data_IF_247410718811
#
_entry.id   IF_247410718811
#
_cell.length_a   1.000
_cell.length_b   1.000
_cell.length_c   1.000
_cell.angle_alpha   90.00
_cell.angle_beta   90.00
_cell.angle_gamma   90.00
#
_symmetry.space_group_name_H-M   'P 1'
#
loop_
_entity.id
_entity.type
_entity.pdbx_description
1 polymer ?
#
# COMPACT_ATOMS: atom_id res chain seq x y z
N UNK A 1 -87.99 24.36 -28.23
CA UNK A 1 -86.96 24.79 -28.73
C UNK A 1 -85.92 25.12 -27.98
N UNK A 2 -85.48 23.78 -27.78
CA UNK A 2 -84.40 23.86 -26.62
C UNK A 2 -83.63 22.21 -26.76
N UNK A 3 -82.76 22.15 -27.84
CA UNK A 3 -82.16 20.85 -27.82
C UNK A 3 -80.51 20.69 -28.87
N UNK A 4 -80.11 22.42 -29.45
CA UNK A 4 -78.99 22.08 -30.65
C UNK A 4 -77.54 23.06 -30.01
N UNK A 5 -77.47 22.94 -28.27
CA UNK A 5 -76.27 23.44 -27.63
C UNK A 5 -75.64 22.28 -26.82
N UNK A 6 -76.11 21.11 -27.08
CA UNK A 6 -75.30 20.39 -26.20
C UNK A 6 -74.17 19.34 -27.38
N UNK A 7 -74.83 19.41 -28.49
CA UNK A 7 -73.74 18.75 -29.74
C UNK A 7 -72.26 19.54 -29.78
N UNK A 8 -72.08 20.63 -29.85
CA UNK A 8 -71.21 21.34 -30.14
C UNK A 8 -70.29 21.34 -29.17
N UNK A 9 -70.60 21.44 -28.14
CA UNK A 9 -69.85 21.06 -26.25
C UNK A 9 -68.95 20.27 -26.85
N UNK A 10 -69.82 19.05 -26.54
CA UNK A 10 -69.35 17.72 -26.48
C UNK A 10 -68.06 17.69 -27.62
N UNK A 11 -68.25 17.72 -28.85
CA UNK A 11 -67.63 17.67 -29.85
C UNK A 11 -66.00 18.44 -29.70
N UNK A 12 -65.94 19.32 -29.12
CA UNK A 12 -64.81 20.45 -29.18
C UNK A 12 -64.26 19.96 -27.67
N UNK A 13 -64.82 18.88 -26.68
CA UNK A 13 -64.38 18.68 -25.23
C UNK A 13 -63.24 17.28 -25.80
N UNK A 14 -63.75 16.42 -26.75
CA UNK A 14 -63.68 15.14 -27.16
C UNK A 14 -62.10 15.30 -27.48
N UNK A 15 -61.94 16.46 -28.57
CA UNK A 15 -60.85 16.93 -29.30
C UNK A 15 -59.63 17.81 -28.25
N UNK A 16 -60.07 18.38 -27.37
CA UNK A 16 -58.95 18.58 -26.56
C UNK A 16 -58.27 17.50 -25.95
N UNK A 17 -59.35 16.77 -25.55
CA UNK A 17 -58.69 15.25 -24.83
C UNK A 17 -57.79 14.53 -25.31
N UNK A 18 -58.04 14.06 -26.71
CA UNK A 18 -57.14 13.31 -27.76
C UNK A 18 -55.58 14.51 -28.03
N UNK A 19 -56.03 15.25 -28.15
CA UNK A 19 -54.73 16.14 -28.39
C UNK A 19 -54.07 16.17 -26.56
N UNK A 20 -54.28 15.80 -25.78
CA UNK A 20 -54.00 16.26 -24.68
C UNK A 20 -53.37 14.17 -24.08
N UNK A 21 -54.06 13.74 -24.41
CA UNK A 21 -53.64 12.17 -24.55
C UNK A 21 -52.49 12.04 -25.58
N UNK A 22 -52.57 12.30 -26.45
CA UNK A 22 -51.02 12.47 -27.87
C UNK A 22 -50.07 13.54 -27.28
N UNK A 23 -49.93 14.21 -26.87
CA UNK A 23 -48.96 14.82 -25.96
C UNK A 23 -48.56 14.12 -24.94
N UNK A 24 -48.72 13.38 -23.99
CA UNK A 24 -49.19 12.97 -22.96
C UNK A 24 -48.52 11.34 -23.53
N UNK A 25 -48.74 10.92 -24.32
CA UNK A 25 -48.16 9.65 -25.48
C UNK A 25 -46.84 10.19 -25.85
N UNK A 26 -46.51 11.36 -26.20
CA UNK A 26 -45.26 11.81 -26.87
C UNK A 26 -44.44 11.92 -25.35
N UNK A 27 -44.55 12.67 -24.61
CA UNK A 27 -43.77 12.58 -23.88
C UNK A 27 -43.32 11.73 -22.68
N UNK A 28 -44.37 11.02 -22.44
CA UNK A 28 -44.10 9.85 -22.30
C UNK A 28 -42.90 8.89 -22.92
N UNK A 29 -42.84 9.20 -23.97
CA UNK A 29 -42.11 8.25 -24.84
C UNK A 29 -40.89 8.46 -25.35
N UNK A 30 -40.89 10.42 -24.94
CA UNK A 30 -39.42 11.01 -24.88
C UNK A 30 -38.76 10.43 -23.34
N UNK A 31 -39.23 10.16 -22.52
CA UNK A 31 -38.98 10.02 -20.80
C UNK A 31 -38.66 8.71 -21.13
N UNK A 32 -39.30 7.61 -21.78
CA UNK A 32 -38.80 6.46 -21.85
C UNK A 32 -37.50 6.29 -22.48
N UNK A 33 -37.60 7.03 -23.71
CA UNK A 33 -36.06 7.11 -24.61
C UNK A 33 -35.11 7.54 -23.64
N UNK A 34 -35.03 8.44 -22.97
CA UNK A 34 -34.47 9.34 -21.41
C UNK A 34 -33.99 8.58 -20.87
N UNK A 35 -34.75 8.07 -20.21
CA UNK A 35 -34.32 6.47 -19.47
C UNK A 35 -33.47 5.89 -19.72
N UNK A 36 -33.78 5.09 -20.68
CA UNK A 36 -32.95 4.39 -21.45
C UNK A 36 -31.67 4.63 -21.81
N UNK A 37 -31.12 5.54 -22.36
CA UNK A 37 -30.05 6.52 -22.68
C UNK A 37 -29.48 6.36 -21.53
N UNK A 38 -29.86 7.41 -20.30
CA UNK A 38 -28.93 7.55 -19.26
C UNK A 38 -28.96 5.83 -18.04
N UNK A 39 -29.67 4.83 -18.44
CA UNK A 39 -29.46 3.25 -17.34
C UNK A 39 -28.12 2.77 -19.11
N UNK A 40 -27.98 3.22 -20.02
CA UNK A 40 -27.57 3.10 -20.63
C UNK A 40 -25.66 3.36 -20.35
N UNK A 41 -25.94 4.77 -20.36
CA UNK A 41 -24.99 5.44 -19.70
C UNK A 41 -24.37 5.55 -18.39
N UNK A 42 -25.06 5.16 -17.44
CA UNK A 42 -25.01 4.36 -16.18
C UNK A 42 -23.97 3.35 -16.05
N UNK A 43 -24.32 2.12 -16.88
CA UNK A 43 -23.99 0.91 -16.80
C UNK A 43 -22.87 0.96 -17.57
N UNK A 44 -22.39 1.53 -18.36
CA UNK A 44 -21.07 2.21 -19.18
C UNK A 44 -19.85 2.77 -18.33
N UNK A 45 -20.29 3.43 -17.15
CA UNK A 45 -19.50 4.53 -16.35
C UNK A 45 -19.03 3.35 -15.20
N UNK A 46 -20.30 2.59 -14.73
CA UNK A 46 -19.90 1.48 -13.80
C UNK A 46 -18.77 0.49 -14.38
N UNK A 47 -19.11 -0.25 -15.59
CA UNK A 47 -17.79 -1.10 -16.30
C UNK A 47 -16.61 -0.34 -15.98
N UNK A 48 -16.44 1.20 -16.20
CA UNK A 48 -15.02 1.93 -16.63
C UNK A 48 -14.80 2.19 -15.14
N UNK A 49 -15.37 2.47 -14.12
CA UNK A 49 -15.33 2.61 -12.75
C UNK A 49 -14.90 1.18 -12.07
N UNK A 50 -14.98 -0.12 -12.35
CA UNK A 50 -14.81 -1.35 -11.90
C UNK A 50 -13.73 -1.50 -12.64
N UNK A 51 -13.26 -1.88 -13.72
CA UNK A 51 -11.87 -1.54 -14.82
C UNK A 51 -10.41 -0.98 -14.06
N UNK A 52 -11.26 0.35 -14.14
CA UNK A 52 -9.89 0.95 -13.48
C UNK A 52 -9.88 1.03 -12.00
N UNK A 53 -10.65 0.59 -11.23
CA UNK A 53 -10.80 0.27 -9.61
C UNK A 53 -9.54 -0.95 -9.49
N UNK A 54 -9.91 -2.05 -10.39
CA UNK A 54 -9.12 -3.76 -10.91
C UNK A 54 -8.01 -2.91 -11.23
N UNK A 55 -7.53 -2.18 -12.20
CA UNK A 55 -6.07 -1.65 -12.83
C UNK A 55 -5.26 -0.67 -11.64
N UNK A 56 -6.28 0.11 -10.55
CA UNK A 56 -5.26 0.52 -9.32
C UNK A 56 -4.95 -0.80 -8.16
N UNK A 57 -6.01 -1.37 -8.00
CA UNK A 57 -5.51 -2.08 -7.09
C UNK A 57 -4.31 -3.01 -7.51
N UNK A 58 -4.36 -3.69 -8.86
CA UNK A 58 -3.08 -4.47 -9.26
C UNK A 58 -1.88 -3.32 -9.31
N UNK A 59 -2.27 -2.05 -9.85
CA UNK A 59 -0.97 -1.50 -9.63
C UNK A 59 -0.28 -1.11 -8.56
N UNK A 60 -1.09 -0.87 -7.07
CA UNK A 60 -0.85 -0.71 -6.02
C UNK A 60 -0.27 -1.89 -5.16
N UNK A 61 -0.63 -3.10 -5.55
CA UNK A 61 0.31 -4.62 -5.30
C UNK A 61 1.39 -4.88 -6.11
N UNK A 62 1.43 -4.05 -7.05
CA UNK A 62 2.91 -3.93 -7.77
C UNK A 62 3.75 -2.66 -7.02
N UNK A 63 2.93 -2.32 -6.60
CA UNK A 63 4.04 -1.27 -6.39
C UNK A 63 4.54 -1.24 -4.57
N UNK A 64 3.94 -2.47 -3.96
CA UNK A 64 3.97 -2.79 -2.81
C UNK A 64 5.34 -3.77 -3.05
N UNK A 65 5.31 -4.74 -3.86
CA UNK A 65 6.22 -5.75 -3.99
C UNK A 65 7.31 -5.34 -4.77
N UNK A 66 7.57 -4.35 -4.97
CA UNK A 66 8.67 -3.92 -5.58
C UNK A 66 9.33 -2.59 -4.66
N UNK A 67 9.03 -2.18 -3.82
CA UNK A 67 9.32 -1.92 -2.48
C UNK A 67 10.04 -2.60 -1.86
N UNK A 68 9.19 -3.96 -1.50
CA UNK A 68 9.55 -4.88 -0.38
C UNK A 68 11.33 -5.61 -1.45
N UNK A 69 10.83 -5.70 -2.84
CA UNK A 69 12.31 -6.23 -3.56
C UNK A 69 13.43 -5.01 -3.36
N UNK A 70 13.44 -3.68 -3.40
CA UNK A 70 14.27 -2.89 -3.41
C UNK A 70 14.84 -2.97 -1.74
N UNK A 71 14.28 -3.20 -0.77
CA UNK A 71 14.75 -3.14 0.49
C UNK A 71 14.47 -4.36 1.50
N UNK A 72 15.49 -5.32 1.38
CA UNK A 72 16.46 -6.27 2.39
C UNK A 72 15.98 -6.56 3.20
N UNK A 73 15.28 -7.15 3.96
CA UNK A 73 15.16 -6.69 5.55
C UNK A 73 13.70 -6.38 5.92
N UNK A 74 13.09 -5.34 5.11
CA UNK A 74 11.96 -4.75 5.90
C UNK A 74 10.66 -5.90 5.96
N UNK A 75 10.39 -5.87 6.85
CA UNK A 75 9.14 -6.33 7.38
C UNK A 75 7.54 -6.47 6.51
N UNK A 76 7.19 -7.19 5.75
CA UNK A 76 6.03 -6.87 5.19
C UNK A 76 4.73 -6.58 6.10
N UNK A 77 4.53 -6.27 7.50
CA UNK A 77 3.69 -5.95 7.76
C UNK A 77 3.77 -4.62 8.39
N UNK A 78 4.58 -4.07 8.12
CA UNK A 78 5.28 -2.82 8.17
C UNK A 78 4.53 -1.87 6.98
N UNK A 79 4.17 -2.28 5.58
CA UNK A 79 3.95 -1.82 4.61
C UNK A 79 2.54 -1.82 4.54
N UNK A 80 2.10 -1.22 4.69
CA UNK A 80 0.13 -0.99 5.38
C UNK A 80 -0.55 0.18 4.30
N UNK A 81 -1.38 0.13 3.91
CA UNK A 81 -1.82 0.84 2.64
C UNK A 81 -2.78 0.20 1.51
N UNK A 82 -3.98 1.01 1.02
CA UNK A 82 -4.47 0.45 -0.30
C UNK A 82 -3.99 1.78 -1.15
N UNK A 83 -3.89 2.79 -1.12
CA UNK A 83 -3.17 3.69 -1.89
C UNK A 83 -1.53 3.36 -1.91
N UNK A 84 -0.81 4.63 -2.96
CA UNK A 84 0.52 4.58 -3.10
C UNK A 84 1.14 6.09 -2.30
N UNK A 85 0.35 6.38 -1.48
CA UNK A 85 0.61 7.36 -0.71
C UNK A 85 0.89 6.74 1.16
N UNK A 86 0.24 5.60 1.27
CA UNK A 86 -0.13 5.28 2.36
C UNK A 86 0.41 4.18 2.56
N UNK A 87 1.22 3.73 1.24
CA UNK A 87 2.31 2.96 1.29
C UNK A 87 3.72 3.40 1.42
N UNK A 88 3.75 4.94 0.75
CA UNK A 88 5.29 5.60 1.14
C UNK A 88 5.23 6.46 2.66
N UNK A 89 4.28 6.67 3.23
CA UNK A 89 4.33 6.78 4.09
C UNK A 89 4.58 5.45 5.54
N UNK A 90 3.59 4.68 5.26
CA UNK A 90 4.42 2.97 5.85
C UNK A 90 5.32 3.03 6.10
N UNK A 91 5.87 2.96 4.62
CA UNK A 91 7.51 2.65 4.61
C UNK A 91 8.49 3.69 5.22
N UNK A 92 8.31 4.78 5.62
CA UNK A 92 9.20 5.82 5.81
C UNK A 92 8.88 5.35 7.36
N UNK A 93 7.89 5.20 7.61
CA UNK A 93 7.91 4.10 9.49
C UNK A 93 8.60 3.80 10.02
N UNK A 94 8.46 2.41 8.55
CA UNK A 94 9.25 1.13 8.86
C UNK A 94 10.97 1.45 8.42
N UNK A 95 11.17 1.68 7.43
CA UNK A 95 12.48 2.37 7.38
C UNK A 95 13.53 2.96 8.80
N UNK A 96 12.58 3.98 9.38
CA UNK A 96 12.84 4.50 10.50
C UNK A 96 12.99 3.40 11.76
N UNK A 97 12.11 2.70 12.04
CA UNK A 97 11.94 1.28 12.87
C UNK A 97 13.20 0.58 12.52
N UNK A 98 13.09 0.07 11.31
CA UNK A 98 14.31 -0.41 10.49
C UNK A 98 15.83 -0.59 11.36
N UNK A 99 16.00 1.02 10.63
CA UNK A 99 17.58 1.91 10.96
C UNK A 99 17.44 1.68 12.64
N UNK A 100 16.74 2.36 13.45
CA UNK A 100 16.80 2.65 14.61
C UNK A 100 17.35 0.97 15.68
N UNK A 101 16.74 -0.56 15.18
CA UNK A 101 16.71 -1.68 15.65
C UNK A 101 18.30 -2.12 14.73
N UNK A 102 19.02 -1.46 13.71
CA UNK A 102 20.26 -1.61 13.02
C UNK A 102 21.17 -0.75 14.28
N UNK A 103 21.09 0.03 14.99
CA UNK A 103 21.48 1.10 15.62
C UNK A 103 21.95 0.48 17.00
N UNK A 104 20.79 -0.05 17.20
CA UNK A 104 20.68 -0.35 18.40
C UNK A 104 21.67 -2.20 18.88
N UNK A 105 21.43 -2.59 17.48
CA UNK A 105 22.42 -3.87 18.12
C UNK A 105 23.60 -4.07 17.53
N UNK A 106 24.45 -3.13 16.89
CA UNK A 106 25.46 -2.46 16.44
C UNK A 106 25.95 -1.86 17.74
N UNK A 107 25.44 -0.90 18.64
CA UNK A 107 25.76 -0.78 19.65
C UNK A 107 26.05 -1.71 21.11
N UNK A 108 24.53 -2.76 20.86
CA UNK A 108 25.04 -4.25 22.01
C UNK A 108 26.31 -4.93 21.17
N UNK A 109 26.55 -5.07 20.09
CA UNK A 109 27.52 -6.15 19.57
C UNK A 109 28.78 -5.21 20.02
N UNK A 110 29.21 -3.99 20.10
CA UNK A 110 30.02 -2.87 19.95
C UNK A 110 30.74 -3.24 21.55
N UNK A 111 29.26 -3.38 22.34
CA UNK A 111 29.52 -3.41 23.68
C UNK A 111 29.83 -4.38 24.33
N UNK A 112 29.33 -5.60 23.99
CA UNK A 112 29.51 -7.07 24.32
C UNK A 112 30.91 -7.49 23.52
N UNK A 113 31.66 -6.68 22.71
CA UNK A 113 32.92 -6.58 22.13
C UNK A 113 34.20 -6.49 23.37
N UNK A 114 34.15 -7.53 23.76
CA UNK A 114 35.40 -7.83 24.91
C UNK A 114 36.69 -7.74 24.04
N UNK A 115 37.65 -6.39 24.57
CA UNK A 115 38.19 -6.25 23.66
C UNK A 115 39.65 -7.52 24.15
N UNK A 116 40.35 -8.24 23.24
CA UNK A 116 41.16 -9.47 23.20
C UNK A 116 41.88 -9.48 24.62
N UNK A 117 41.44 -9.83 25.36
CA UNK A 117 42.00 -9.25 27.25
C UNK A 117 43.34 -10.18 27.49
N UNK A 118 44.06 -10.33 26.82
CA UNK A 118 45.72 -10.58 27.15
C UNK A 118 46.80 -10.54 26.39
N UNK A 119 47.46 -9.39 26.22
CA UNK A 119 48.34 -9.31 25.55
C UNK A 119 48.96 -10.79 25.31
N UNK A 120 49.46 -11.50 24.41
CA UNK A 120 50.15 -13.07 24.42
C UNK A 120 51.22 -12.68 25.03
N UNK A 121 51.14 -13.51 26.03
CA UNK A 121 52.54 -14.01 26.91
C UNK A 121 53.24 -13.77 26.05
N UNK A 122 54.45 -12.62 26.22
CA UNK A 122 55.85 -12.83 25.67
C UNK A 122 56.89 -13.68 26.65
N UNK A 123 57.46 -14.93 26.09
CA UNK A 123 58.35 -15.74 26.84
C UNK A 123 59.19 -14.76 26.96
N UNK A 124 59.78 -14.86 28.04
CA UNK A 124 61.53 -13.63 28.30
C UNK A 124 62.29 -14.36 27.35
N UNK A 125 62.94 -13.33 26.55
CA UNK A 125 63.28 -13.20 26.12
C UNK A 125 65.01 -14.47 26.37
N UNK A 126 65.24 -15.98 26.23
CA UNK A 126 66.59 -16.56 26.83
C UNK A 126 67.90 -15.93 25.90
N UNK A 127 67.56 -16.11 24.71
CA UNK A 127 68.79 -15.93 23.76
C UNK A 127 69.70 -14.97 24.78
N UNK A 128 69.90 -14.27 24.94
CA UNK A 128 71.01 -13.58 25.42
C UNK A 128 71.74 -14.33 26.47
N UNK A 129 71.18 -15.21 27.35
CA UNK A 129 71.80 -16.35 28.14
C UNK A 129 73.15 -17.28 28.04
N UNK A 130 73.65 -17.48 28.79
CA UNK A 130 74.65 -18.83 28.36
C UNK A 130 73.83 -19.67 28.43
N UNK A 131 74.08 -21.33 28.13
CA UNK A 131 74.13 -22.47 28.33
C UNK A 131 73.79 -23.12 30.01
N UNK A 132 74.53 -22.39 30.69
CA UNK A 132 74.44 -22.53 32.38
C UNK A 132 73.77 -21.93 32.88
N UNK A 133 73.44 -20.53 32.41
CA UNK A 133 72.18 -19.73 33.16
C UNK A 133 70.84 -20.27 32.79
N UNK A 134 70.92 -20.69 31.84
CA UNK A 134 69.42 -21.66 31.18
C UNK A 134 69.07 -22.55 32.09
N UNK A 135 69.67 -23.29 32.62
CA UNK A 135 69.27 -24.70 33.23
C UNK A 135 69.36 -24.01 34.76
N UNK A 136 70.12 -23.45 34.89
CA UNK A 136 70.07 -22.57 36.63
C UNK A 136 67.91 -21.75 36.49
N UNK A 137 68.31 -20.64 35.31
CA UNK A 137 66.66 -20.33 35.43
C UNK A 137 65.50 -21.94 35.23
N UNK A 138 65.89 -22.89 34.73
CA UNK A 138 65.02 -23.88 34.64
C UNK A 138 65.02 -24.37 35.79
N UNK A 139 65.88 -24.90 36.61
CA UNK A 139 65.61 -25.12 37.68
C UNK A 139 64.98 -24.68 38.95
N UNK A 140 65.27 -22.79 38.88
CA UNK A 140 65.05 -22.28 39.88
C UNK A 140 63.33 -21.97 39.71
N UNK A 141 62.88 -22.29 38.86
CA UNK A 141 61.40 -22.47 38.48
C UNK A 141 60.20 -23.25 38.45
N UNK A 142 60.87 -24.55 38.66
CA UNK A 142 60.35 -25.69 38.81
C UNK A 142 60.40 -26.08 40.37
N UNK A 143 61.03 -25.76 41.30
CA UNK A 143 60.56 -25.83 42.83
C UNK A 143 59.27 -24.82 43.23
#
# INVERSE_FOLDING_TARGET
MTDESGDTEMESDVDVNDKAEDNLRRKNEELRYRISQLEEGVATRDSELNSLKESLSRTVARYRDAVLASIPGLPMELLKGETVDEIDASLELAQGIVSKVRQQLEAEAAADSVPAGAPPRTPPDLSALSPVEKIAYGMARQG
#
